data_IF_268520838534
#
_entry.id   IF_268520838534
#
_cell.length_a   1.000
_cell.length_b   1.000
_cell.length_c   1.000
_cell.angle_alpha   90.00
_cell.angle_beta   90.00
_cell.angle_gamma   90.00
#
_symmetry.space_group_name_H-M   'P 1'
#
loop_
_entity.id
_entity.type
_entity.pdbx_description
1 polymer ?
#
# COMPACT_ATOMS: atom_id res chain seq x y z
N UNK A 1 0.23 12.51 -13.38
CA UNK A 1 0.31 13.20 -12.47
C UNK A 1 -1.01 14.60 -13.32
N UNK A 2 -0.80 15.06 -14.46
CA UNK A 2 -1.48 15.76 -14.58
C UNK A 2 -3.31 15.68 -14.57
N UNK A 3 -3.86 14.63 -14.93
CA UNK A 3 -4.79 14.45 -15.25
C UNK A 3 -5.48 14.67 -13.26
N UNK A 4 -4.27 14.24 -12.25
CA UNK A 4 -4.74 14.52 -10.94
C UNK A 4 -4.46 15.65 -10.35
N UNK A 5 -3.87 16.19 -11.28
CA UNK A 5 -3.96 18.31 -10.86
C UNK A 5 -5.19 18.88 -11.23
N UNK A 6 -5.76 18.29 -12.65
CA UNK A 6 -6.73 18.79 -13.36
C UNK A 6 -8.35 18.49 -12.32
N UNK A 7 -7.97 17.18 -12.00
CA UNK A 7 -9.57 17.08 -11.47
C UNK A 7 -9.62 17.38 -10.17
N UNK A 8 -8.39 17.71 -9.26
CA UNK A 8 -7.67 18.31 -8.09
C UNK A 8 -8.24 19.69 -8.05
N UNK A 9 -7.86 20.76 -8.89
CA UNK A 9 -8.46 21.98 -9.30
C UNK A 9 -10.39 21.73 -9.99
N UNK A 10 -10.81 21.16 -10.59
CA UNK A 10 -11.95 20.99 -11.18
C UNK A 10 -13.02 20.78 -9.95
N UNK A 11 -12.12 20.26 -8.84
CA UNK A 11 -12.91 20.40 -7.68
C UNK A 11 -13.24 21.11 -6.82
N UNK A 12 -11.52 21.65 -6.67
CA UNK A 12 -11.46 22.86 -6.10
C UNK A 12 -12.34 24.19 -6.33
N UNK A 13 -12.41 24.09 -7.77
CA UNK A 13 -13.08 25.12 -8.40
C UNK A 13 -14.91 25.19 -7.82
N UNK A 14 -15.40 23.77 -7.55
CA UNK A 14 -16.58 23.82 -7.48
C UNK A 14 -16.93 24.15 -6.20
N UNK A 15 -16.08 23.70 -5.41
CA UNK A 15 -16.03 23.70 -3.47
C UNK A 15 -15.83 25.62 -3.52
N UNK A 16 -14.76 26.19 -3.89
CA UNK A 16 -15.06 27.99 -3.91
C UNK A 16 -16.46 28.47 -4.04
N UNK A 17 -17.43 28.10 -4.86
CA UNK A 17 -18.62 28.57 -5.21
C UNK A 17 -19.62 28.34 -4.00
N UNK A 18 -18.87 26.96 -3.11
CA UNK A 18 -19.67 26.76 -2.11
C UNK A 18 -19.24 27.51 -0.62
N UNK A 19 -17.96 28.01 -0.95
CA UNK A 19 -17.30 28.74 0.78
C UNK A 19 -17.49 29.86 0.76
N UNK A 20 -17.47 30.40 1.96
CA UNK A 20 -18.05 31.85 2.43
C UNK A 20 -16.86 32.51 1.73
N UNK A 21 -17.29 34.11 0.86
CA UNK A 21 -16.61 35.00 0.19
C UNK A 21 -16.04 34.21 -1.18
N UNK A 22 -15.87 33.04 -1.54
CA UNK A 22 -15.00 32.20 -2.40
C UNK A 22 -14.18 32.29 -2.24
N UNK A 23 -13.52 32.06 -0.76
CA UNK A 23 -11.94 32.11 -0.17
C UNK A 23 -11.64 31.03 0.31
N UNK A 24 -10.62 30.44 -0.04
CA UNK A 24 -10.13 29.18 1.06
C UNK A 24 -9.18 29.84 2.19
N UNK A 25 -9.17 28.80 3.19
CA UNK A 25 -8.52 29.59 4.69
C UNK A 25 -7.28 28.65 5.08
N UNK A 26 -7.19 27.09 4.17
CA UNK A 26 -6.07 26.43 3.98
C UNK A 26 -6.50 25.38 3.37
N UNK A 27 -6.43 24.42 3.57
CA UNK A 27 -5.91 23.02 2.44
C UNK A 27 -5.73 21.51 4.01
N UNK A 28 -6.54 20.61 3.36
CA UNK A 28 -6.62 19.20 3.37
C UNK A 28 -6.33 18.08 2.82
N UNK A 29 -5.94 17.14 3.11
CA UNK A 29 -6.27 15.59 2.18
C UNK A 29 -6.99 15.17 2.96
N UNK A 30 -8.06 15.24 4.21
CA UNK A 30 -8.91 14.07 5.15
C UNK A 30 -10.19 14.59 4.91
N UNK A 31 -11.07 13.59 4.26
CA UNK A 31 -11.89 13.73 3.49
C UNK A 31 -12.56 14.05 4.77
N UNK A 32 -13.07 13.88 5.75
CA UNK A 32 -13.95 13.70 6.61
C UNK A 32 -13.21 15.26 7.33
N UNK A 33 -12.29 16.07 6.92
CA UNK A 33 -11.53 17.17 7.47
C UNK A 33 -12.60 18.58 6.43
N UNK A 34 -12.39 18.04 5.27
CA UNK A 34 -13.27 18.82 3.68
C UNK A 34 -14.83 18.53 4.47
N UNK A 35 -15.15 17.55 4.46
CA UNK A 35 -16.70 17.48 4.37
C UNK A 35 -17.25 18.32 5.34
N UNK A 36 -16.80 18.51 6.77
CA UNK A 36 -16.99 19.00 7.62
C UNK A 36 -17.28 20.47 7.47
N UNK A 37 -15.58 21.05 6.72
CA UNK A 37 -15.00 22.58 6.49
C UNK A 37 -14.76 22.84 4.94
N UNK A 38 -16.29 23.60 4.79
CA UNK A 38 -16.38 24.20 3.04
C UNK A 38 -14.97 24.76 2.91
N UNK A 39 -14.76 25.61 4.09
CA UNK A 39 -13.48 26.68 3.58
C UNK A 39 -11.91 26.09 3.38
N UNK A 40 -12.03 24.67 3.49
CA UNK A 40 -10.74 23.92 3.06
C UNK A 40 -10.53 23.73 1.62
N UNK A 41 -9.28 23.70 1.13
CA UNK A 41 -9.10 23.45 -0.19
C UNK A 41 -8.86 21.93 0.07
N UNK A 42 -8.91 21.27 -1.56
CA UNK A 42 -8.47 19.79 -1.56
C UNK A 42 -6.62 19.55 -1.46
N UNK A 43 -6.32 18.98 -0.64
CA UNK A 43 -4.57 18.59 -0.90
C UNK A 43 -4.60 17.27 -1.29
N UNK A 44 -3.84 16.45 -1.84
CA UNK A 44 -3.19 15.30 -1.71
C UNK A 44 -1.79 15.09 -1.59
N UNK A 45 -1.79 13.87 -0.93
CA UNK A 45 -0.17 13.53 -0.87
C UNK A 45 0.51 12.84 -2.03
N UNK A 46 1.66 13.03 -2.03
CA UNK A 46 2.55 12.17 -3.43
C UNK A 46 3.52 11.57 -2.75
N UNK A 47 3.11 10.27 -3.33
CA UNK A 47 4.33 9.40 -2.65
C UNK A 47 5.09 9.40 -3.98
N UNK A 48 6.46 9.58 -3.79
CA UNK A 48 7.71 9.45 -4.95
C UNK A 48 7.89 7.83 -5.42
N UNK A 49 8.28 7.77 -7.01
CA UNK A 49 8.29 6.23 -7.10
C UNK A 49 9.65 5.76 -6.71
N UNK A 50 9.02 4.67 -5.89
CA UNK A 50 10.41 3.68 -5.48
C UNK A 50 10.54 2.60 -5.87
N UNK A 51 11.02 2.44 -7.25
CA UNK A 51 11.23 0.89 -8.06
C UNK A 51 11.98 0.14 -7.63
N UNK A 52 13.35 0.96 -7.21
CA UNK A 52 14.34 -0.15 -6.85
C UNK A 52 14.36 -1.02 -5.42
N UNK A 53 13.07 -0.31 -4.70
CA UNK A 53 12.44 -0.58 -3.60
C UNK A 53 11.66 -1.91 -3.83
N UNK A 54 10.95 -1.48 -4.50
CA UNK A 54 9.27 -2.55 -4.82
C UNK A 54 10.36 -3.54 -5.65
N UNK A 55 10.92 -3.59 -6.21
CA UNK A 55 11.98 -4.58 -7.04
C UNK A 55 12.69 -5.89 -6.21
N UNK A 56 13.21 -5.00 -4.94
CA UNK A 56 13.79 -5.89 -3.91
C UNK A 56 12.51 -6.55 -3.16
N UNK A 57 11.40 -5.65 -2.73
CA UNK A 57 10.71 -6.82 -1.79
C UNK A 57 9.67 -7.68 -2.68
N UNK A 58 10.21 -7.82 -4.27
CA UNK A 58 9.43 -8.89 -4.94
C UNK A 58 10.11 -9.87 -4.59
N UNK A 59 11.49 -9.44 -5.30
CA UNK A 59 12.70 -10.46 -5.11
C UNK A 59 12.05 -11.54 -3.50
N UNK A 60 12.00 -10.52 -2.20
CA UNK A 60 12.49 -11.44 -1.03
C UNK A 60 11.00 -11.90 -0.90
N UNK A 61 9.66 -11.60 -1.78
CA UNK A 61 8.54 -12.17 -1.32
C UNK A 61 8.71 -13.50 -2.82
N UNK A 62 9.15 -13.35 -3.61
CA UNK A 62 9.66 -14.64 -4.60
C UNK A 62 10.61 -15.72 -3.77
N UNK A 63 11.60 -15.39 -3.52
CA UNK A 63 12.31 -16.25 -2.26
C UNK A 63 11.34 -16.85 -1.48
N UNK A 64 10.58 -16.59 -0.73
CA UNK A 64 9.47 -17.43 -0.08
C UNK A 64 8.61 -17.89 -0.57
N UNK A 65 8.01 -18.40 -2.12
CA UNK A 65 8.05 -18.80 -2.50
C UNK A 65 8.48 -19.88 -3.45
N UNK A 66 9.27 -19.83 -2.98
CA UNK A 66 10.74 -20.95 -3.88
C UNK A 66 10.73 -22.13 -2.55
N UNK A 67 10.57 -21.59 -1.46
CA UNK A 67 10.56 -22.71 -0.36
C UNK A 67 9.43 -23.97 -0.69
N UNK A 68 8.59 -23.50 -1.54
CA UNK A 68 7.30 -24.12 -1.22
C UNK A 68 6.33 -24.75 -3.01
N UNK A 69 6.95 -24.36 -3.74
CA UNK A 69 6.77 -24.35 -5.32
C UNK A 69 8.02 -24.07 -6.26
N UNK A 70 8.44 -24.87 -7.07
CA UNK A 70 9.78 -25.00 -8.03
C UNK A 70 9.29 -24.23 -8.77
N UNK A 71 10.50 -22.81 -9.35
CA UNK A 71 10.41 -21.96 -10.24
C UNK A 71 9.64 -22.53 -11.55
N UNK A 72 9.76 -23.50 -11.82
CA UNK A 72 9.01 -24.31 -13.16
C UNK A 72 7.75 -24.32 -13.09
N UNK A 73 7.16 -24.31 -12.17
CA UNK A 73 5.31 -23.98 -12.09
C UNK A 73 5.01 -22.97 -11.39
N UNK A 74 6.00 -21.60 -11.24
CA UNK A 74 5.53 -20.45 -11.20
C UNK A 74 6.07 -19.72 -12.73
N UNK A 75 4.41 -18.77 -12.50
CA UNK A 75 4.20 -17.93 -13.76
C UNK A 75 4.16 -16.68 -13.44
N UNK A 76 5.09 -15.53 -13.75
CA UNK A 76 4.99 -14.25 -13.58
C UNK A 76 4.45 -13.27 -14.46
N UNK A 77 3.09 -12.86 -13.70
CA UNK A 77 2.13 -12.12 -14.88
C UNK A 77 2.55 -10.11 -14.40
N UNK A 78 2.45 -9.76 -13.24
CA UNK A 78 3.91 -8.80 -12.76
C UNK A 78 4.76 -8.63 -11.81
N UNK A 79 4.99 -7.50 -11.51
CA UNK A 79 6.11 -7.38 -10.25
C UNK A 79 5.33 -7.78 -8.76
N UNK A 80 3.95 -7.59 -9.02
CA UNK A 80 3.42 -8.45 -7.54
C UNK A 80 2.22 -9.40 -7.80
N UNK A 81 2.53 -9.99 -8.94
CA UNK A 81 1.04 -11.19 -9.15
C UNK A 81 1.71 -12.33 -10.10
N UNK A 82 1.56 -13.51 -9.20
CA UNK A 82 2.29 -14.46 -10.38
C UNK A 82 1.23 -15.40 -9.91
N UNK A 83 1.25 -16.22 -10.89
CA UNK A 83 0.27 -17.48 -11.22
C UNK A 83 1.12 -19.17 -10.92
N UNK A 84 0.74 -19.77 -9.70
CA UNK A 84 1.33 -21.19 -9.54
C UNK A 84 0.48 -22.34 -9.61
N UNK A 85 0.93 -23.29 -10.46
CA UNK A 85 0.50 -24.69 -10.38
C UNK A 85 1.13 -24.99 -8.90
N UNK A 86 -0.14 -25.89 -8.16
CA UNK A 86 0.45 -26.38 -6.92
C UNK A 86 -0.39 -27.93 -6.58
N UNK A 87 -0.64 -28.12 -8.00
CA UNK A 87 -1.63 -29.75 -7.91
C UNK A 87 -0.77 -30.40 -7.51
N UNK A 88 0.57 -30.32 -7.84
CA UNK A 88 1.28 -32.54 -7.00
C UNK A 88 1.63 -31.62 -5.68
N UNK A 89 2.03 -30.66 -5.04
CA UNK A 89 2.30 -29.99 -3.97
C UNK A 89 1.38 -29.96 -2.59
N UNK A 90 -0.05 -30.05 -3.90
CA UNK A 90 -1.05 -30.38 -2.46
C UNK A 90 -1.13 -31.81 -1.87
N UNK A 91 -0.63 -32.77 -2.58
CA UNK A 91 -0.60 -34.27 -2.00
C UNK A 91 0.42 -34.29 -1.20
N UNK A 92 1.72 -33.43 -1.59
CA UNK A 92 2.83 -34.02 -0.91
C UNK A 92 2.76 -33.25 0.44
N UNK A 93 2.54 -32.16 0.59
CA UNK A 93 2.11 -31.58 1.64
C UNK A 93 0.87 -32.11 2.43
N UNK A 94 -0.24 -32.74 1.80
CA UNK A 94 -1.11 -33.37 2.84
C UNK A 94 -2.38 -32.06 2.72
N UNK A 95 -2.40 -30.62 2.20
CA UNK A 95 -2.97 -29.62 2.78
C UNK A 95 -3.62 -29.41 1.38
N UNK A 96 -5.15 -28.47 1.64
CA UNK A 96 -5.82 -27.90 0.93
C UNK A 96 -4.93 -27.05 -0.29
N UNK A 97 -5.30 -26.47 -1.08
CA UNK A 97 -5.19 -25.59 -1.51
C UNK A 97 -5.29 -23.33 -0.69
N UNK A 98 -6.02 -23.63 0.20
CA UNK A 98 -6.54 -22.41 1.05
C UNK A 98 -5.50 -22.84 2.46
N UNK A 99 -5.18 -23.82 2.29
CA UNK A 99 -4.21 -24.04 3.28
C UNK A 99 -2.60 -23.71 3.11
N UNK A 100 -2.19 -24.45 1.60
CA UNK A 100 -0.90 -23.96 1.47
C UNK A 100 -1.02 -22.39 1.29
N UNK A 101 -2.22 -21.74 0.39
CA UNK A 101 -2.22 -20.47 0.38
C UNK A 101 -1.87 -19.61 1.64
N UNK A 102 -2.51 -19.53 2.65
CA UNK A 102 -2.39 -19.11 4.13
C UNK A 102 -0.83 -19.65 4.59
N UNK A 103 -0.46 -20.91 4.49
CA UNK A 103 1.04 -20.78 4.82
C UNK A 103 1.72 -19.80 4.19
N UNK A 104 1.80 -19.85 3.20
CA UNK A 104 3.00 -18.83 1.94
C UNK A 104 2.50 -17.54 2.61
N UNK A 105 1.38 -17.00 2.79
CA UNK A 105 0.51 -15.67 3.33
C UNK A 105 1.68 -15.59 4.35
N UNK A 106 1.39 -15.91 5.73
CA UNK A 106 1.78 -16.25 6.85
C UNK A 106 3.87 -16.13 7.13
N UNK A 107 3.77 -17.05 6.01
CA UNK A 107 5.41 -16.71 6.20
C UNK A 107 5.91 -16.13 4.91
N UNK A 108 5.07 -15.12 4.66
CA UNK A 108 5.33 -13.52 3.97
C UNK A 108 5.09 -12.61 4.46
N UNK A 109 4.59 -12.36 5.28
CA UNK A 109 4.37 -11.49 6.64
C UNK A 109 5.11 -11.77 8.05
N UNK A 110 5.91 -12.94 7.93
CA UNK A 110 7.01 -13.59 9.18
C UNK A 110 8.17 -12.67 8.65
N UNK A 111 8.80 -12.96 7.22
CA UNK A 111 9.75 -12.78 6.73
C UNK A 111 9.59 -10.93 6.17
N UNK A 112 8.35 -10.61 5.92
CA UNK A 112 8.88 -9.42 5.11
C UNK A 112 8.57 -8.20 6.36
N UNK A 113 7.23 -8.29 7.21
CA UNK A 113 6.75 -7.07 7.84
C UNK A 113 6.50 -7.15 8.88
N UNK A 114 6.18 -7.84 9.83
CA UNK A 114 5.35 -7.95 11.15
C UNK A 114 6.28 -7.74 12.20
N UNK A 115 7.47 -7.17 12.16
CA UNK A 115 8.20 -7.48 13.75
C UNK A 115 8.44 -5.42 14.02
N UNK A 116 7.32 -4.74 13.50
CA UNK A 116 6.96 -3.87 14.47
C UNK A 116 6.28 -3.98 15.45
N UNK A 117 6.74 -3.27 16.96
CA UNK A 117 6.52 -3.36 18.19
C UNK A 117 4.78 -3.41 18.19
N UNK A 118 4.34 -4.24 18.46
CA UNK A 118 2.36 -4.25 18.73
C UNK A 118 2.36 -3.85 20.03
N UNK A 119 2.83 -1.96 20.06
CA UNK A 119 2.35 -1.21 21.15
C UNK A 119 1.02 -0.88 20.93
N UNK A 120 0.13 -0.48 20.09
CA UNK A 120 -1.05 0.23 20.14
C UNK A 120 -1.63 -0.29 19.15
N UNK A 121 -2.95 -0.48 19.23
CA UNK A 121 -4.22 -1.04 18.51
C UNK A 121 -5.02 -0.14 17.60
N UNK A 122 -4.69 0.86 17.24
CA UNK A 122 -5.36 1.64 16.69
C UNK A 122 -4.78 2.83 15.90
N UNK A 123 -3.22 2.35 15.78
CA UNK A 123 -2.35 3.46 14.62
C UNK A 123 -2.41 2.67 13.52
N UNK A 124 -2.78 3.34 12.56
CA UNK A 124 -2.54 3.52 11.30
C UNK A 124 -1.22 3.15 10.90
N UNK A 125 0.11 2.56 11.26
CA UNK A 125 1.18 2.18 11.19
C UNK A 125 1.58 1.93 9.57
N UNK A 126 2.12 3.28 8.58
CA UNK A 126 2.74 3.44 7.70
C UNK A 126 3.74 2.72 7.04
N UNK A 127 3.48 1.89 6.28
CA UNK A 127 4.84 0.95 5.64
C UNK A 127 6.15 1.57 5.23
N UNK A 128 5.93 3.01 5.96
CA UNK A 128 7.46 3.63 6.42
C UNK A 128 7.83 3.77 7.43
N UNK A 129 7.34 3.20 8.77
CA UNK A 129 7.69 3.14 10.01
C UNK A 129 8.57 2.04 10.58
N UNK A 130 8.21 1.05 9.95
CA UNK A 130 9.52 -0.32 10.26
C UNK A 130 10.67 0.12 9.45
N UNK A 131 10.96 0.63 8.66
CA UNK A 131 11.94 0.65 7.93
C UNK A 131 12.89 2.10 7.54
N UNK A 132 13.70 1.94 8.87
CA UNK A 132 15.05 2.90 8.69
C UNK A 132 14.80 4.32 7.83
N UNK A 133 13.65 4.83 7.44
CA UNK A 133 13.69 6.61 7.17
C UNK A 133 13.44 7.29 8.26
N UNK A 134 14.70 7.33 9.19
CA UNK A 134 14.01 8.65 10.24
C UNK A 134 14.78 10.07 9.20
N UNK A 135 13.81 10.59 9.07
CA UNK A 135 14.20 11.61 7.50
C UNK A 135 13.08 12.24 6.57
N UNK A 136 11.88 12.77 7.72
CA UNK A 136 11.40 13.93 7.15
C UNK A 136 9.91 13.92 7.59
N UNK A 137 9.88 14.43 9.07
CA UNK A 137 8.69 15.13 9.62
C UNK A 137 8.11 15.74 8.75
N UNK A 138 7.24 15.37 7.29
CA UNK A 138 5.84 16.03 7.21
C UNK A 138 4.77 16.42 8.40
N UNK A 139 5.48 17.47 8.79
CA UNK A 139 4.49 17.97 10.04
C UNK A 139 3.15 18.44 9.58
N UNK A 140 2.31 17.73 9.92
CA UNK A 140 0.74 17.95 9.98
C UNK A 140 1.02 19.46 10.92
#
# INVERSE_FOLDING_TARGET
MFEVVQKVTEANNNRRWKAPNRTFTGSSDDKAELDANPTLEIDYIVAPPRMAYYMEYSTRIYNVYLKYVAPEDIFHYSIDEVFMDVTDYLKTYRMTARELAMTMIQDVLENNWYNCNRRNRYEYVSLQDCDGYCGKAYRA
#
